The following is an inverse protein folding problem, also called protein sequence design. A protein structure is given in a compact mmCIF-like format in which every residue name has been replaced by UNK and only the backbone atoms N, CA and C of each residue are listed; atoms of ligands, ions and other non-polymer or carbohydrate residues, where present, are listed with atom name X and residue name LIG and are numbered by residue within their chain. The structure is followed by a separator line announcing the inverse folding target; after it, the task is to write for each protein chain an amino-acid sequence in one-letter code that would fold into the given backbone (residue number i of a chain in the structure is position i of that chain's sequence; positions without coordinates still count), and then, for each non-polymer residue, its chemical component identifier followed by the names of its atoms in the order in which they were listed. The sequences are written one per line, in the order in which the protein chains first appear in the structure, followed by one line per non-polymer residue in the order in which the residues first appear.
data_IF_730382191974
#
_entry.id   IF_730382191974
#
_cell.length_a   1.000
_cell.length_b   1.000
_cell.length_c   1.000
_cell.angle_alpha   90.00
_cell.angle_beta   90.00
_cell.angle_gamma   90.00
#
_symmetry.space_group_name_H-M   'P 1'
#
loop_
_entity.id
_entity.type
_entity.pdbx_description
1 polymer ?
#
# COMPACT_ATOMS: atom_id res chain seq x y z
N UNK A 1 -0.29 -25.37 -13.20
CA UNK A 1 0.44 -24.76 -11.93
C UNK A 1 -0.27 -23.62 -11.74
N UNK A 2 -0.13 -23.32 -10.78
CA UNK A 2 -0.93 -22.05 -10.11
C UNK A 2 0.31 -20.17 -10.75
N UNK A 3 -0.47 -19.42 -10.95
CA UNK A 3 0.31 -18.32 -11.32
C UNK A 3 0.97 -17.31 -10.22
N UNK A 4 1.94 -16.82 -10.89
CA UNK A 4 2.31 -16.40 -10.12
C UNK A 4 2.06 -15.19 -9.54
N UNK A 5 1.69 -15.11 -7.98
CA UNK A 5 1.30 -13.72 -7.87
C UNK A 5 1.92 -12.25 -8.15
N UNK A 6 0.79 -11.00 -8.38
CA UNK A 6 1.06 -9.73 -8.27
C UNK A 6 2.00 -9.41 -7.46
N UNK A 7 2.73 -8.53 -8.25
CA UNK A 7 4.03 -7.76 -7.23
C UNK A 7 3.10 -6.32 -6.63
N UNK A 8 2.26 -5.95 -6.42
CA UNK A 8 1.90 -4.47 -6.03
C UNK A 8 3.15 -3.48 -5.27
N UNK A 9 3.64 -2.55 -5.72
CA UNK A 9 4.78 -2.03 -4.84
C UNK A 9 4.40 -0.84 -4.19
N UNK A 10 3.70 -0.22 -2.99
CA UNK A 10 3.63 0.96 -2.71
C UNK A 10 4.08 1.80 -1.71
N UNK A 11 4.69 3.04 -2.47
CA UNK A 11 5.79 3.79 -1.73
C UNK A 11 5.30 4.50 -0.01
N UNK A 12 6.02 4.92 0.11
CA UNK A 12 5.63 6.09 1.31
C UNK A 12 5.06 7.86 1.01
N UNK A 13 4.41 8.21 1.93
CA UNK A 13 4.11 9.21 1.82
C UNK A 13 5.42 9.93 0.67
N UNK A 14 4.95 11.78 0.28
CA UNK A 14 5.57 11.99 -0.67
C UNK A 14 6.10 11.90 -2.22
N UNK A 15 5.47 10.56 -2.75
CA UNK A 15 5.13 9.71 -3.31
C UNK A 15 4.17 10.69 -4.51
N UNK A 16 4.68 11.77 -4.84
CA UNK A 16 4.01 12.39 -5.80
C UNK A 16 4.60 12.03 -7.28
N UNK A 17 3.77 11.70 -8.21
CA UNK A 17 4.74 11.72 -9.66
C UNK A 17 5.39 10.43 -10.00
N UNK A 18 6.87 10.43 -10.26
CA UNK A 18 7.90 9.88 -10.84
C UNK A 18 8.18 8.22 -10.08
N UNK A 19 7.57 7.78 -9.17
CA UNK A 19 7.56 6.82 -8.11
C UNK A 19 9.40 5.75 -8.50
N UNK A 20 9.22 5.12 -9.79
CA UNK A 20 9.95 4.50 -10.49
C UNK A 20 11.74 4.98 -10.15
N UNK A 21 11.54 6.48 -10.10
CA UNK A 21 12.78 7.33 -9.79
C UNK A 21 13.20 7.66 -8.73
N UNK A 22 12.16 7.13 -7.51
CA UNK A 22 12.45 7.59 -6.33
C UNK A 22 12.85 5.87 -5.24
N UNK A 23 14.11 6.19 -4.39
CA UNK A 23 15.11 4.97 -3.88
C UNK A 23 14.64 3.61 -4.26
N UNK A 24 13.91 2.58 -3.79
CA UNK A 24 14.22 1.68 -4.54
C UNK A 24 13.19 0.82 -5.29
N UNK A 25 12.38 1.44 -5.72
CA UNK A 25 11.02 1.05 -6.20
C UNK A 25 11.40 0.77 -8.16
N UNK A 26 11.59 1.66 -8.71
CA UNK A 26 12.28 1.16 -9.82
C UNK A 26 13.41 0.08 -10.25
N UNK A 27 14.56 0.00 -9.44
CA UNK A 27 15.51 -1.50 -9.14
C UNK A 27 14.25 -2.94 -8.78
N UNK A 28 13.77 -2.82 -7.47
CA UNK A 28 12.97 -3.57 -6.93
C UNK A 28 12.38 -4.22 -8.63
N UNK A 29 11.37 -3.13 -9.56
CA UNK A 29 10.34 -3.63 -10.21
C UNK A 29 11.52 -4.51 -10.99
N UNK A 30 12.20 -3.87 -11.50
CA UNK A 30 13.23 -4.72 -12.51
C UNK A 30 13.70 -6.21 -11.94
N UNK A 31 13.83 -6.08 -10.78
CA UNK A 31 14.15 -7.56 -10.16
C UNK A 31 13.20 -8.54 -9.75
N UNK A 32 11.97 -7.86 -9.81
CA UNK A 32 10.78 -9.14 -9.83
C UNK A 32 10.64 -9.45 -11.34
N UNK A 33 10.23 -8.44 -11.98
CA UNK A 33 10.18 -8.79 -13.19
C UNK A 33 11.10 -9.58 -14.09
N UNK A 34 12.49 -9.85 -13.99
CA UNK A 34 13.58 -10.95 -14.22
C UNK A 34 13.07 -11.87 -13.31
N UNK A 35 12.53 -11.95 -12.31
CA UNK A 35 12.29 -13.47 -12.02
C UNK A 35 10.58 -13.91 -12.17
N UNK A 36 10.11 -13.02 -13.12
CA UNK A 36 9.22 -13.38 -13.93
C UNK A 36 7.73 -13.53 -13.09
N UNK A 37 7.66 -11.97 -12.56
CA UNK A 37 6.71 -11.71 -11.64
C UNK A 37 5.97 -10.33 -12.52
N UNK A 38 4.96 -10.33 -12.40
CA UNK A 38 3.89 -8.74 -13.05
C UNK A 38 4.30 -7.60 -11.56
N UNK A 39 4.02 -6.36 -12.04
CA UNK A 39 4.85 -5.53 -11.00
C UNK A 39 3.72 -4.44 -11.44
N UNK A 40 3.20 -3.94 -10.37
CA UNK A 40 2.22 -2.75 -10.17
C UNK A 40 2.95 -1.66 -9.51
N UNK A 41 2.73 -0.51 -9.74
CA UNK A 41 3.99 0.57 -9.17
C UNK A 41 2.18 1.62 -9.39
N UNK A 42 2.07 2.61 -8.82
CA UNK A 42 1.04 4.01 -8.91
C UNK A 42 1.40 4.86 -10.02
N UNK A 43 1.07 4.73 -11.45
CA UNK A 43 1.86 5.62 -12.31
C UNK A 43 1.21 7.08 -12.32
N UNK A 44 2.14 7.66 -12.08
CA UNK A 44 2.04 9.19 -12.02
C UNK A 44 1.73 9.14 -10.06
N UNK A 45 2.26 8.59 -9.21
CA UNK A 45 2.40 8.28 -7.83
C UNK A 45 0.63 7.99 -6.95
N UNK A 46 1.10 8.35 -5.80
CA UNK A 46 -0.19 7.70 -4.99
C UNK A 46 -0.86 9.24 -4.72
N UNK A 47 -2.45 8.36 -4.82
CA UNK A 47 -3.49 9.69 -4.73
C UNK A 47 -3.11 10.48 -3.25
N UNK A 48 -3.19 11.50 -2.76
CA UNK A 48 -2.98 12.06 -1.54
C UNK A 48 -1.83 12.00 -0.94
N UNK A 49 -0.61 12.37 -1.79
CA UNK A 49 0.48 11.93 -1.78
C UNK A 49 1.26 11.77 -0.27
N UNK A 50 0.78 13.24 0.22
CA UNK A 50 1.22 14.20 1.16
C UNK A 50 0.76 12.79 2.76
N UNK A 51 -0.58 13.39 2.24
CA UNK A 51 -1.38 12.53 3.62
C UNK A 51 -0.98 10.99 4.26
N UNK A 52 -1.34 10.39 2.92
CA UNK A 52 -1.91 8.63 2.87
C UNK A 52 -2.62 8.50 3.87
N UNK A 53 -3.73 9.29 3.24
CA UNK A 53 -5.00 8.94 4.35
C UNK A 53 -5.25 7.57 3.94
N UNK A 54 -5.73 6.96 4.85
CA UNK A 54 -6.56 5.75 5.02
C UNK A 54 -7.64 5.32 4.16
N UNK A 55 -8.62 6.43 4.14
CA UNK A 55 -9.90 6.68 3.24
C UNK A 55 -9.40 6.68 1.95
N UNK A 56 -8.41 7.37 1.73
CA UNK A 56 -8.15 7.14 0.04
C UNK A 56 -7.27 5.98 -0.63
N UNK A 57 -6.20 6.00 0.32
CA UNK A 57 -5.11 4.41 0.12
C UNK A 57 -5.93 3.04 -0.07
N UNK A 58 -6.27 2.95 0.81
CA UNK A 58 -6.43 1.48 0.94
C UNK A 58 -7.73 1.61 -0.06
N UNK A 59 -8.68 2.04 -0.68
CA UNK A 59 -9.35 1.81 -1.85
C UNK A 59 -8.69 1.93 -2.78
N UNK A 60 -7.28 2.67 -3.14
CA UNK A 60 -6.72 3.11 -4.51
C UNK A 60 -5.94 1.59 -4.48
N UNK A 61 -5.22 0.81 -4.03
CA UNK A 61 -4.74 -0.02 -3.90
C UNK A 61 -5.49 -1.32 -3.97
N UNK A 62 -6.67 -1.44 -3.86
CA UNK A 62 -7.34 -2.56 -3.82
C UNK A 62 -7.94 -2.28 -4.99
N UNK A 63 -8.82 -1.03 -5.58
CA UNK A 63 -9.35 -0.97 -6.61
C UNK A 63 -8.19 -1.06 -8.19
N UNK A 64 -7.13 -0.16 -7.80
CA UNK A 64 -6.40 -0.01 -9.03
C UNK A 64 -5.35 -0.21 -9.08
N UNK A 65 -4.86 -0.63 -7.84
CA UNK A 65 -2.96 -1.72 -7.89
C UNK A 65 -3.57 -2.93 -7.80
N UNK A 66 -4.52 -3.55 -7.12
CA UNK A 66 -4.62 -5.19 -7.26
C UNK A 66 -5.81 -5.25 -8.12
N UNK A 67 -6.51 -4.48 -8.77
CA UNK A 67 -7.41 -4.49 -9.22
C UNK A 67 -8.39 -5.43 -9.16
N UNK A 68 -8.90 -5.48 -7.74
CA UNK A 68 -9.56 -6.05 -7.04
C UNK A 68 -9.14 -6.99 -7.07
N UNK A 69 -8.53 -8.05 -7.43
CA UNK A 69 -8.13 -9.25 -6.98
C UNK A 69 -6.62 -9.49 -5.89
N UNK A 70 -7.09 -8.76 -4.63
CA UNK A 70 -6.15 -8.81 -3.78
C UNK A 70 -5.75 -9.92 -3.29
N UNK A 71 -6.48 -11.47 -3.17
CA UNK A 71 -6.42 -12.13 -2.36
C UNK A 71 -5.05 -13.33 -3.35
N UNK A 72 -4.87 -12.86 -4.69
CA UNK A 72 -4.01 -13.42 -5.99
C UNK A 72 -2.75 -12.53 -5.60
N UNK A 73 -2.56 -11.13 -5.19
CA UNK A 73 -1.61 -10.49 -4.97
C UNK A 73 -0.65 -9.78 -3.70
N UNK A 74 0.56 -10.14 -3.90
CA UNK A 74 1.63 -9.69 -2.81
C UNK A 74 1.92 -7.88 -3.05
N UNK A 75 1.36 -7.47 -1.79
CA UNK A 75 1.71 -5.85 -1.64
C UNK A 75 2.94 -5.62 -0.57
N UNK A 76 4.01 -5.34 -1.31
CA UNK A 76 5.57 -4.72 -1.39
C UNK A 76 5.23 -3.06 -0.65
N UNK A 77 4.76 -2.80 0.68
CA UNK A 77 5.27 -1.34 1.27
C UNK A 77 6.11 -1.33 2.16
N UNK A 78 6.21 0.20 1.58
CA UNK A 78 7.54 1.08 2.32
C UNK A 78 7.28 2.30 3.10
N UNK A 79 7.51 1.81 4.19
CA UNK A 79 7.20 3.67 5.16
C UNK A 79 5.70 3.62 5.42
N UNK A 80 4.91 4.86 5.40
CA UNK A 80 3.38 4.86 5.02
C UNK A 80 2.62 3.87 4.18
N UNK A 81 3.37 3.22 3.32
CA UNK A 81 2.92 2.15 2.47
C UNK A 81 2.96 0.60 3.05
N UNK A 82 3.77 0.36 4.11
CA UNK A 82 3.75 -0.38 4.95
C UNK A 82 2.59 -0.66 5.84
N UNK A 83 2.37 0.34 6.55
CA UNK A 83 0.93 0.88 7.03
C UNK A 83 -0.30 0.33 6.45
N UNK A 84 0.00 1.47 5.20
CA UNK A 84 -1.02 1.05 3.88
C UNK A 84 -1.76 -0.74 3.98
N UNK A 85 -0.37 -1.49 3.63
CA UNK A 85 -0.38 -2.58 3.42
C UNK A 85 -0.93 -3.54 4.10
N UNK A 86 -0.58 -3.28 5.32
CA UNK A 86 -1.52 -3.87 6.94
C UNK A 86 -3.35 -3.37 7.03
N UNK A 87 -3.59 -2.00 6.72
CA UNK A 87 -5.03 -1.76 6.45
C UNK A 87 -5.53 -2.59 5.74
N UNK A 88 -4.76 -2.83 3.87
CA UNK A 88 -5.65 -3.95 3.45
C UNK A 88 -5.73 -5.38 4.18
N UNK A 89 -4.86 -5.44 4.38
CA UNK A 89 -5.03 -7.21 5.09
C UNK A 89 -5.90 -7.19 6.19
N UNK A 90 -6.38 -5.97 7.03
CA UNK A 90 -7.34 -6.10 7.95
C UNK A 90 -8.79 -6.52 7.32
N UNK A 91 -9.01 -5.70 5.94
CA UNK A 91 -10.17 -5.63 5.49
C UNK A 91 -10.29 -6.52 4.38
N UNK A 92 -9.10 -7.54 3.86
CA UNK A 92 -9.37 -8.00 2.41
C UNK A 92 -8.07 -9.77 3.14
N UNK A 93 -8.38 -10.41 2.45
CA UNK A 93 -7.47 -12.02 2.19
C UNK A 93 -6.45 -11.30 1.40
N UNK A 94 -5.21 -11.49 1.98
CA UNK A 94 -4.11 -11.29 0.90
C UNK A 94 -3.24 -12.00 0.22
N UNK A 95 -2.66 -12.29 -0.54
CA UNK A 95 -1.74 -13.70 -0.50
C UNK A 95 -0.54 -13.70 0.10
N UNK A 96 -0.11 -12.32 0.26
CA UNK A 96 1.37 -11.90 1.25
C UNK A 96 1.37 -10.53 1.74
N UNK A 97 2.01 -9.69 2.43
CA UNK A 97 2.52 -8.63 2.59
C UNK A 97 4.11 -8.46 2.96
N UNK A 98 4.88 -7.53 2.12
CA UNK A 98 6.37 -7.58 2.67
C UNK A 98 6.28 -5.84 3.08
N UNK A 99 6.70 -5.83 4.00
CA UNK A 99 6.95 -4.46 5.19
C UNK A 99 7.91 -4.36 5.18
N UNK A 100 8.79 -3.19 4.46
CA UNK A 100 9.84 -2.15 4.30
C UNK A 100 9.58 -0.83 5.38
N UNK A 101 10.86 -0.81 6.08
CA UNK A 101 10.37 0.23 7.32
C UNK A 101 8.71 0.56 7.99
N UNK A 102 8.14 -0.46 8.46
CA UNK A 102 6.89 0.04 8.89
C UNK A 102 6.87 0.49 10.12
N UNK A 103 5.87 1.16 11.00
CA UNK A 103 5.25 1.01 12.15
C UNK A 103 4.45 1.25 12.65
N UNK A 104 3.86 1.46 13.54
CA UNK A 104 2.38 1.03 14.18
C UNK A 104 1.84 2.03 15.18
N UNK A 105 2.32 2.96 15.24
CA UNK A 105 1.73 4.66 15.83
C UNK A 105 2.38 5.30 14.84
N UNK A 106 1.81 7.00 15.01
CA UNK A 106 1.85 8.43 14.28
C UNK A 106 3.55 8.47 14.77
N UNK A 107 4.44 7.69 15.20
CA UNK A 107 5.74 8.50 15.45
C UNK A 107 5.37 10.21 15.64
N UNK A 108 4.43 10.67 16.09
CA UNK A 108 4.22 12.47 16.51
C UNK A 108 4.30 13.61 14.82
N UNK A 109 4.18 11.96 13.75
CA UNK A 109 4.31 13.12 12.79
C UNK A 109 2.24 13.01 12.58
N UNK A 110 1.77 13.98 12.35
CA UNK A 110 0.82 14.33 11.28
C UNK A 110 0.17 13.93 10.36
N UNK A 111 1.00 13.90 9.43
CA UNK A 111 1.13 13.22 8.04
C UNK A 111 0.75 11.48 8.39
N UNK A 112 2.02 10.79 8.91
CA UNK A 112 1.77 9.20 9.44
C UNK A 112 0.33 9.02 10.43
N UNK A 113 -0.50 9.79 11.63
CA UNK A 113 -1.43 9.72 11.55
C UNK A 113 -2.74 9.70 10.84
N UNK A 114 -2.78 9.94 10.01
CA UNK A 114 -3.74 9.71 8.72
C UNK A 114 -4.10 8.49 7.78
N UNK A 115 -2.90 7.89 8.20
CA UNK A 115 -3.04 6.24 7.98
C UNK A 115 -3.76 5.31 8.69
N UNK A 116 -3.59 5.45 10.03
CA UNK A 116 -4.59 5.41 11.39
C UNK A 116 -5.92 5.50 11.27
N UNK A 117 -6.03 6.70 11.00
CA UNK A 117 -7.55 7.30 10.99
C UNK A 117 -8.94 6.16 10.99
N UNK A 118 -9.08 5.80 11.63
CA UNK A 118 -10.57 4.90 11.31
C UNK A 118 -11.49 5.77 10.28
N UNK A 119 -12.46 4.85 9.83
CA UNK A 119 -13.58 5.31 8.89
C UNK A 119 -14.30 5.79 9.74
N UNK A 120 -15.44 6.27 9.80
CA UNK A 120 -16.46 6.96 10.51
C UNK A 120 -17.40 5.33 10.45
N UNK A 121 -17.37 4.35 9.59
CA UNK A 121 -18.03 3.09 9.65
C UNK A 121 -17.38 2.25 10.29
N UNK A 122 -15.94 2.06 10.41
CA UNK A 122 -14.87 1.19 11.63
C UNK A 122 -14.91 1.75 12.74
N UNK A 123 -15.09 2.69 13.01
CA UNK A 123 -15.55 3.81 14.74
C UNK A 123 -16.74 3.08 14.53
N UNK A 124 -17.48 2.95 14.50
CA UNK A 124 -19.00 2.74 14.43
C UNK A 124 -18.91 1.11 14.94
N UNK A 125 -18.29 0.42 13.74
CA UNK A 125 -18.11 -0.77 14.72
C UNK A 125 -17.19 -1.33 15.62
N UNK A 126 -16.68 -0.62 16.30
CA UNK A 126 -15.93 -0.58 17.23
C UNK A 126 -16.06 0.11 18.81
N UNK A 127 -17.45 0.56 18.44
CA UNK A 127 -18.42 1.27 19.52
C UNK A 127 -17.95 2.69 19.71
N UNK A 128 -16.66 3.22 19.35
CA UNK A 128 -16.06 4.55 19.35
C UNK A 128 -16.81 5.51 18.42
N UNK A 129 -17.73 6.61 19.33
CA UNK A 129 -18.17 7.60 19.14
C UNK A 129 -17.56 8.87 18.96
#
# INVERSE_FOLDING_TARGET
MASRPRIVQVPGNGGGGDIRNCNFYGWAERAFKQRGYTVKLPEGGMPDPLRARRAIWVPHIINEMCEQDVASSVIVGHSSGACAALRVAESSKVKGIVLVAAYDDPLGDANEAAIFELDELSKRKRGES
#
